data_IF_589464372683
#
_entry.id   IF_589464372683
#
_cell.length_a   1.000
_cell.length_b   1.000
_cell.length_c   1.000
_cell.angle_alpha   90.00
_cell.angle_beta   90.00
_cell.angle_gamma   90.00
#
_symmetry.space_group_name_H-M   'P 1'
#
loop_
_entity.id
_entity.type
_entity.pdbx_description
1 polymer ?
#
# COMPACT_ATOMS: atom_id res chain seq x y z
N UNK A 1 40.06 -12.71 26.40
CA UNK A 1 40.12 -11.65 25.49
C UNK A 1 38.18 -11.52 25.32
N UNK A 2 37.45 -10.34 25.27
CA UNK A 2 36.04 -10.31 25.11
C UNK A 2 36.22 -9.66 24.03
N UNK A 3 34.77 -10.11 23.60
CA UNK A 3 34.93 -9.85 21.76
C UNK A 3 33.55 -8.56 21.76
N UNK A 4 32.99 -8.71 22.77
CA UNK A 4 31.78 -7.52 22.67
C UNK A 4 31.89 -6.11 23.16
N UNK A 5 32.44 -5.36 22.43
CA UNK A 5 33.18 -4.07 22.66
C UNK A 5 31.50 -3.18 20.91
N UNK A 6 31.51 -3.61 20.11
CA UNK A 6 29.67 -2.87 19.48
C UNK A 6 29.30 -3.86 18.90
N UNK A 7 27.84 -3.91 20.18
CA UNK A 7 26.68 -4.13 19.74
C UNK A 7 26.52 -3.46 18.31
N UNK A 8 26.12 -3.64 17.05
CA UNK A 8 25.85 -2.57 16.01
C UNK A 8 24.61 -2.25 16.90
N UNK A 9 24.62 -0.20 16.35
CA UNK A 9 23.92 0.64 16.63
C UNK A 9 22.22 0.12 15.96
N UNK A 10 21.51 -0.01 16.52
CA UNK A 10 20.10 -0.16 16.13
C UNK A 10 19.76 0.86 15.04
N UNK A 11 19.57 -0.06 13.73
CA UNK A 11 19.52 0.78 12.33
C UNK A 11 18.46 1.27 12.08
N UNK A 12 17.39 2.11 12.73
CA UNK A 12 16.22 3.24 13.01
C UNK A 12 15.93 2.89 11.42
N UNK A 13 17.08 3.05 10.58
CA UNK A 13 16.91 3.71 9.17
C UNK A 13 17.75 2.61 8.35
N UNK A 14 16.76 2.07 7.62
CA UNK A 14 17.99 1.23 6.65
C UNK A 14 18.05 1.60 5.13
N UNK A 15 17.92 2.73 5.12
CA UNK A 15 18.37 3.68 3.91
C UNK A 15 19.83 4.17 4.13
N UNK A 16 20.67 3.55 2.97
CA UNK A 16 22.22 4.56 2.71
C UNK A 16 22.33 5.93 2.83
N UNK A 17 21.70 6.33 2.07
CA UNK A 17 21.58 7.75 2.09
C UNK A 17 19.92 8.63 1.45
N UNK A 18 20.39 9.89 1.93
CA UNK A 18 19.21 10.70 1.24
C UNK A 18 17.44 9.89 1.74
N UNK A 19 17.12 9.70 2.80
CA UNK A 19 15.29 9.35 2.92
C UNK A 19 15.80 8.67 4.59
N UNK A 20 14.17 8.21 5.22
CA UNK A 20 14.06 7.62 6.31
C UNK A 20 13.17 6.45 5.83
N UNK A 21 13.72 5.39 6.07
CA UNK A 21 12.80 3.69 5.87
C UNK A 21 12.63 3.15 7.36
N UNK A 22 12.01 3.21 8.03
CA UNK A 22 11.57 2.37 9.06
C UNK A 22 10.96 0.97 8.79
N UNK A 23 11.83 -0.43 9.12
CA UNK A 23 11.30 -1.20 8.52
C UNK A 23 10.69 -2.33 10.28
N UNK A 24 9.33 -2.31 10.07
CA UNK A 24 8.69 -2.36 11.29
C UNK A 24 8.03 -4.46 11.11
N UNK A 25 8.93 -4.52 10.03
CA UNK A 25 8.76 -6.20 9.85
C UNK A 25 7.70 -6.44 9.47
N UNK A 26 7.08 -8.04 10.15
CA UNK A 26 5.70 -8.55 9.74
C UNK A 26 4.56 -8.74 10.31
N UNK A 27 3.79 -7.81 10.12
CA UNK A 27 2.63 -7.35 10.73
C UNK A 27 1.54 -8.45 10.73
N UNK A 28 1.41 -9.42 10.10
CA UNK A 28 0.37 -10.39 9.61
C UNK A 28 1.03 -11.40 9.61
N UNK A 29 0.02 -12.50 10.42
CA UNK A 29 0.87 -14.09 10.43
C UNK A 29 0.60 -14.14 8.75
N UNK A 30 1.15 -15.59 8.85
CA UNK A 30 0.99 -16.41 7.40
C UNK A 30 -0.56 -16.52 7.17
N UNK A 31 -1.35 -16.92 8.04
CA UNK A 31 -3.02 -17.32 8.09
C UNK A 31 -3.53 -16.27 7.82
N UNK A 32 -3.30 -15.04 8.27
CA UNK A 32 -4.17 -14.00 8.25
C UNK A 32 -3.94 -12.73 6.92
N UNK A 33 -2.81 -13.52 6.82
CA UNK A 33 -2.28 -12.48 5.35
C UNK A 33 -3.46 -13.94 4.04
N UNK A 34 -3.09 -14.67 4.12
CA UNK A 34 -3.53 -16.03 3.07
C UNK A 34 -5.36 -15.27 3.14
N UNK A 35 -5.93 -14.99 4.69
CA UNK A 35 -7.32 -14.79 4.65
C UNK A 35 -7.91 -13.38 4.14
N UNK A 36 -6.67 -12.46 4.33
CA UNK A 36 -7.22 -11.33 3.95
C UNK A 36 -7.21 -11.14 2.40
N UNK A 37 -5.85 -11.73 1.59
CA UNK A 37 -6.04 -12.11 0.43
C UNK A 37 -6.95 -12.73 -0.30
N UNK A 38 -7.53 -13.43 -0.19
CA UNK A 38 -8.57 -14.09 -0.55
C UNK A 38 -9.99 -13.65 0.07
N UNK A 39 -9.80 -12.53 0.57
CA UNK A 39 -11.26 -12.20 1.02
C UNK A 39 -11.19 -10.66 -0.14
N UNK A 40 -10.40 -10.21 0.00
CA UNK A 40 -9.94 -9.00 -0.57
C UNK A 40 -10.12 -8.93 -1.77
N UNK A 41 -9.67 -10.07 -2.89
CA UNK A 41 -9.81 -10.11 -4.02
C UNK A 41 -11.16 -10.74 -4.20
N UNK A 42 -11.65 -11.82 -3.75
CA UNK A 42 -13.62 -11.78 -3.66
C UNK A 42 -14.16 -10.58 -3.75
N UNK A 43 -13.93 -9.26 -2.92
CA UNK A 43 -14.96 -8.63 -2.03
C UNK A 43 -15.06 -7.07 -2.43
N UNK A 44 -13.51 -6.79 -2.83
CA UNK A 44 -13.59 -5.72 -3.27
C UNK A 44 -13.99 -5.37 -4.58
N UNK A 45 -13.99 -3.79 -4.85
CA UNK A 45 -14.33 -3.32 -6.24
C UNK A 45 -12.85 -2.73 -6.71
N UNK A 46 -12.49 -4.29 -7.30
CA UNK A 46 -11.29 -3.83 -8.49
C UNK A 46 -11.81 -3.45 -9.99
N UNK A 47 -11.11 -2.65 -9.87
CA UNK A 47 -10.73 -1.72 -11.13
C UNK A 47 -9.48 -1.70 -11.86
N UNK A 48 -9.38 -0.99 -13.09
CA UNK A 48 -8.00 -1.08 -13.54
C UNK A 48 -7.58 0.56 -13.42
N UNK A 49 -6.39 0.71 -13.39
CA UNK A 49 -6.44 2.02 -12.72
C UNK A 49 -6.11 2.36 -13.63
N UNK A 50 -6.40 3.53 -13.77
CA UNK A 50 -6.56 5.03 -15.04
C UNK A 50 -5.51 6.03 -14.52
N UNK A 51 -5.24 7.06 -15.42
CA UNK A 51 -4.30 8.19 -15.45
C UNK A 51 -4.00 8.80 -16.82
N UNK A 52 -4.13 10.50 -16.57
CA UNK A 52 -3.76 11.49 -17.76
C UNK A 52 -2.16 11.17 -17.74
N UNK A 53 -1.24 10.98 -18.70
CA UNK A 53 0.17 11.29 -19.16
C UNK A 53 0.59 11.96 -20.17
N UNK A 54 1.25 13.51 -20.30
CA UNK A 54 1.38 14.43 -21.01
C UNK A 54 0.06 14.16 -22.05
N UNK A 55 -0.99 14.64 -21.39
CA UNK A 55 -2.55 14.87 -22.06
C UNK A 55 -2.73 13.32 -22.64
N UNK A 56 -2.20 12.27 -22.35
CA UNK A 56 -3.06 11.31 -23.27
C UNK A 56 -3.53 10.04 -22.03
N UNK A 57 -4.55 9.67 -22.58
CA UNK A 57 -5.28 8.80 -21.38
C UNK A 57 -4.56 7.56 -21.42
N UNK A 58 -4.11 6.55 -20.06
CA UNK A 58 -3.59 5.51 -20.08
C UNK A 58 -4.49 4.67 -19.11
N UNK A 59 -4.66 3.50 -19.53
CA UNK A 59 -5.28 2.58 -18.22
C UNK A 59 -4.13 1.25 -18.67
N UNK A 60 -3.74 1.15 -17.30
CA UNK A 60 -2.96 -0.14 -16.61
C UNK A 60 -3.48 -1.45 -16.40
N UNK A 61 -2.84 -2.37 -16.17
CA UNK A 61 -3.38 -3.52 -16.19
C UNK A 61 -3.28 -3.88 -14.67
N UNK A 62 -2.76 -3.13 -13.87
CA UNK A 62 -3.04 -3.25 -12.15
C UNK A 62 -4.47 -2.80 -11.86
N UNK A 63 -5.11 -3.68 -11.06
CA UNK A 63 -5.95 -3.27 -10.58
C UNK A 63 -5.98 -2.63 -8.73
N UNK A 64 -6.67 -1.81 -9.10
CA UNK A 64 -7.09 -0.86 -7.21
C UNK A 64 -8.61 -0.62 -6.80
N UNK A 65 -8.88 -0.60 -5.88
CA UNK A 65 -9.69 -0.53 -4.78
C UNK A 65 -9.96 1.01 -4.14
N UNK A 66 -10.36 1.62 -4.26
CA UNK A 66 -10.90 2.70 -3.21
C UNK A 66 -11.94 3.26 -2.89
N UNK A 67 -11.61 3.20 -1.28
CA UNK A 67 -12.38 3.51 -0.54
C UNK A 67 -12.02 4.37 0.98
N UNK A 68 -12.89 4.37 1.75
CA UNK A 68 -12.89 5.97 3.00
C UNK A 68 -14.43 6.07 3.11
N UNK A 69 -13.87 6.75 4.29
CA UNK A 69 -14.79 6.95 5.09
C UNK A 69 -16.77 7.47 4.96
N UNK A 70 -16.58 8.03 3.87
CA UNK A 70 -17.11 8.60 2.76
C UNK A 70 -17.18 8.51 1.33
N UNK A 71 -18.27 8.23 0.80
CA UNK A 71 -18.77 8.47 -0.69
C UNK A 71 -17.70 10.05 -1.43
N UNK A 72 -16.94 10.09 -1.50
CA UNK A 72 -16.20 10.87 -1.94
C UNK A 72 -14.90 10.95 -3.09
N UNK A 73 -15.09 12.32 -3.79
CA UNK A 73 -13.87 12.13 -5.15
C UNK A 73 -12.16 12.49 -4.70
N UNK A 74 -11.49 11.51 -5.54
CA UNK A 74 -10.09 11.80 -5.41
C UNK A 74 -9.76 12.41 -7.15
N UNK A 75 -9.30 13.30 -7.11
CA UNK A 75 -8.54 14.03 -8.46
C UNK A 75 -7.18 13.75 -8.44
N UNK A 76 -6.33 12.64 -8.98
CA UNK A 76 -4.82 12.83 -9.15
C UNK A 76 -5.03 12.15 -10.69
N UNK A 77 -3.73 13.05 -11.29
CA UNK A 77 -3.25 12.62 -12.95
C UNK A 77 -4.02 12.96 -13.74
N UNK A 78 -5.24 13.97 -13.30
CA UNK A 78 -6.10 14.04 -14.04
C UNK A 78 -6.77 13.18 -14.07
N UNK A 79 -7.04 12.07 -13.82
CA UNK A 79 -8.42 10.80 -13.70
C UNK A 79 -8.71 11.23 -12.04
N UNK A 80 -10.05 10.86 -12.41
CA UNK A 80 -10.91 10.71 -10.74
C UNK A 80 -11.29 9.54 -10.51
N UNK A 81 -11.01 9.62 -9.34
CA UNK A 81 -11.54 8.16 -8.16
C UNK A 81 -12.19 8.59 -7.23
N UNK A 82 -13.32 7.48 -7.41
CA UNK A 82 -14.34 7.52 -6.41
C UNK A 82 -14.35 6.76 -5.53
N UNK A 83 -14.52 7.44 -4.07
CA UNK A 83 -13.98 6.01 -3.18
C UNK A 83 -15.75 5.57 -2.73
N UNK A 84 -15.84 4.12 -2.16
CA UNK A 84 -16.58 3.15 -1.83
C UNK A 84 -16.17 3.29 -0.37
N UNK A 85 -17.41 3.48 0.30
CA UNK A 85 -17.09 3.15 1.76
C UNK A 85 -16.79 2.06 2.53
N UNK A 86 -15.91 2.10 3.01
CA UNK A 86 -15.05 1.28 3.91
C UNK A 86 -16.70 -0.17 4.09
N UNK A 87 -15.71 -1.25 3.99
CA UNK A 87 -16.46 -2.77 4.44
C UNK A 87 -16.27 -3.31 5.78
N UNK A 88 -16.38 -3.88 6.51
CA UNK A 88 -16.43 -4.03 8.15
C UNK A 88 -14.72 -5.05 7.99
N UNK A 89 -14.23 -5.48 6.99
CA UNK A 89 -13.23 -6.35 6.53
C UNK A 89 -12.10 -5.31 6.44
N UNK A 90 -12.31 -4.30 6.25
CA UNK A 90 -11.10 -3.18 5.81
C UNK A 90 -11.08 -2.31 6.98
#
# INVERSE_FOLDING_TARGET
MNLELFAPERCDNVLPYDGIVQDYGVVLSAEHSARYLEYFLQHLAWQADEGLLFGQYYRTQRQVAWYGDEQYQYRYSGALKQAHVWQPAL
#
